data_IF_675060846068
#
_entry.id   IF_675060846068
#
_cell.length_a   1.000
_cell.length_b   1.000
_cell.length_c   1.000
_cell.angle_alpha   90.00
_cell.angle_beta   90.00
_cell.angle_gamma   90.00
#
_symmetry.space_group_name_H-M   'P 1'
#
loop_
_entity.id
_entity.type
_entity.pdbx_description
1 polymer ?
#
# COMPACT_ATOMS: atom_id res chain seq x y z
N UNK A 1 23.35 15.10 52.08
CA UNK A 1 23.05 14.20 51.60
C UNK A 1 22.63 14.47 50.33
N UNK A 2 22.96 13.79 49.13
CA UNK A 2 22.12 14.32 47.72
C UNK A 2 21.43 13.24 47.34
N UNK A 3 19.88 13.88 47.28
CA UNK A 3 18.79 12.60 46.82
C UNK A 3 19.02 12.23 45.48
N UNK A 4 19.39 11.05 45.20
CA UNK A 4 19.22 10.57 44.11
C UNK A 4 17.88 10.57 43.01
N UNK A 5 17.52 11.12 41.52
CA UNK A 5 16.86 11.15 41.12
C UNK A 5 16.51 9.84 40.40
N UNK A 6 15.49 8.58 40.75
CA UNK A 6 15.14 7.46 40.83
C UNK A 6 14.12 7.52 39.65
N UNK A 7 13.70 8.80 39.26
CA UNK A 7 12.70 9.12 38.03
C UNK A 7 13.14 9.09 36.86
N UNK A 8 14.47 9.89 36.80
CA UNK A 8 14.89 9.60 35.31
C UNK A 8 15.28 8.66 34.36
N UNK A 9 15.50 7.57 35.14
CA UNK A 9 15.54 6.60 34.17
C UNK A 9 14.74 5.39 33.62
N UNK A 10 13.41 5.67 34.49
CA UNK A 10 12.52 5.37 33.94
C UNK A 10 11.74 5.62 32.62
N UNK A 11 11.79 7.01 32.56
CA UNK A 11 11.55 7.80 31.33
C UNK A 11 12.85 7.18 30.02
N UNK A 12 13.83 7.64 30.77
CA UNK A 12 14.72 6.80 29.67
C UNK A 12 14.05 5.40 28.87
N UNK A 13 13.91 4.64 29.65
CA UNK A 13 13.34 3.03 29.25
C UNK A 13 12.14 3.15 28.23
N UNK A 14 11.41 4.06 28.88
CA UNK A 14 10.04 4.26 28.12
C UNK A 14 9.92 4.76 26.37
N UNK A 15 11.28 5.78 26.22
CA UNK A 15 11.43 6.28 25.24
C UNK A 15 12.39 5.11 24.14
N UNK A 16 13.06 3.84 24.78
CA UNK A 16 13.70 3.38 23.88
C UNK A 16 12.54 2.20 23.36
N UNK A 17 11.12 1.96 23.78
CA UNK A 17 10.01 0.56 23.15
C UNK A 17 9.36 1.74 22.44
N UNK A 18 9.26 3.03 22.08
CA UNK A 18 8.91 3.26 21.07
C UNK A 18 9.12 3.34 19.67
N UNK A 19 10.23 2.37 19.58
CA UNK A 19 11.08 2.54 18.16
C UNK A 19 11.34 1.51 17.21
N UNK A 20 10.69 0.31 18.13
CA UNK A 20 11.38 -1.06 17.41
C UNK A 20 9.69 -1.38 16.42
N UNK A 21 8.29 -0.59 16.82
CA UNK A 21 7.30 -1.24 15.42
C UNK A 21 6.82 -0.04 14.76
N UNK A 22 8.28 -0.18 13.36
CA UNK A 22 7.87 0.18 12.34
C UNK A 22 7.51 -0.77 11.14
N UNK A 23 6.65 -1.37 11.16
CA UNK A 23 6.96 -2.81 9.52
C UNK A 23 7.47 -1.87 8.69
N UNK A 24 8.56 -2.44 8.39
CA UNK A 24 9.12 -2.61 7.18
C UNK A 24 8.11 -2.43 5.42
N UNK A 25 7.61 -3.43 5.70
CA UNK A 25 6.55 -3.60 4.82
C UNK A 25 5.51 -2.64 4.13
N UNK A 26 5.10 -1.59 5.14
CA UNK A 26 4.55 -0.82 4.68
C UNK A 26 4.87 0.63 4.27
N UNK A 27 5.87 0.59 3.24
CA UNK A 27 5.87 1.64 2.29
C UNK A 27 5.69 1.72 1.22
N UNK A 28 4.55 2.44 1.31
CA UNK A 28 3.67 2.89 0.41
C UNK A 28 4.49 3.84 -0.74
N UNK A 29 5.33 2.96 -1.69
CA UNK A 29 6.29 3.98 -2.52
C UNK A 29 5.00 4.43 -3.62
N UNK A 30 5.44 5.71 -3.65
CA UNK A 30 4.26 6.72 -4.07
C UNK A 30 4.38 6.03 -5.66
N UNK A 31 3.72 5.29 -6.53
CA UNK A 31 3.94 4.71 -7.50
C UNK A 31 3.95 5.77 -8.64
N UNK A 32 4.49 6.14 -9.79
CA UNK A 32 4.88 7.20 -10.68
C UNK A 32 3.68 7.64 -11.01
N UNK A 33 3.02 8.64 -10.97
CA UNK A 33 1.97 9.17 -11.11
C UNK A 33 2.28 9.51 -13.01
N UNK A 34 1.30 8.51 -13.65
CA UNK A 34 1.22 8.54 -14.72
C UNK A 34 0.70 9.67 -15.64
N UNK A 35 1.65 10.46 -16.30
CA UNK A 35 0.95 11.42 -17.42
C UNK A 35 0.62 10.52 -18.52
N UNK A 36 -0.61 10.40 -19.52
CA UNK A 36 -0.94 10.46 -20.55
C UNK A 36 -0.57 11.50 -21.23
N UNK A 37 -0.19 11.02 -22.72
CA UNK A 37 0.15 12.78 -23.78
C UNK A 37 -0.75 13.24 -24.18
N UNK A 38 -2.01 13.84 -23.46
CA UNK A 38 -3.05 15.02 -23.23
C UNK A 38 -3.23 15.22 -21.79
N UNK A 39 -1.94 14.28 -21.21
CA UNK A 39 -2.04 15.32 -19.91
C UNK A 39 -2.73 14.99 -18.66
N UNK A 40 -3.75 13.94 -19.12
CA UNK A 40 -4.56 13.26 -17.87
C UNK A 40 -3.53 12.57 -17.12
N UNK A 41 -3.90 12.79 -15.48
CA UNK A 41 -3.06 11.69 -14.60
C UNK A 41 -3.74 10.58 -14.07
N UNK A 42 -3.16 9.79 -14.39
CA UNK A 42 -3.62 8.19 -13.84
C UNK A 42 -3.02 7.97 -12.10
N UNK A 43 -3.66 7.53 -10.89
CA UNK A 43 -2.85 6.73 -10.34
C UNK A 43 -3.17 5.38 -10.62
N UNK A 44 -1.77 4.45 -9.82
CA UNK A 44 -2.04 3.07 -10.07
C UNK A 44 -1.40 2.93 -8.41
N UNK A 45 -2.32 1.41 -8.28
CA UNK A 45 -2.16 1.16 -6.49
C UNK A 45 -2.16 -0.18 -6.71
N UNK A 46 -1.64 -1.26 -6.16
CA UNK A 46 -2.00 -2.39 -5.94
C UNK A 46 -1.87 -3.25 -4.23
N UNK A 47 -2.88 -4.13 -3.84
CA UNK A 47 -2.97 -4.76 -2.70
C UNK A 47 -3.29 -6.69 -2.99
N UNK A 48 -2.43 -6.81 -2.03
CA UNK A 48 -2.23 -8.56 -1.84
C UNK A 48 -3.75 -9.35 -1.58
N UNK A 49 -3.64 -10.15 -2.11
CA UNK A 49 -4.89 -10.93 -1.14
C UNK A 49 -5.31 -11.08 0.17
N UNK A 50 -6.40 -10.72 0.26
CA UNK A 50 -7.05 -10.65 1.78
C UNK A 50 -6.84 -8.90 2.52
N UNK A 51 -5.92 -8.34 1.31
CA UNK A 51 -5.85 -6.71 1.91
C UNK A 51 -7.02 -5.65 1.26
N UNK A 52 -6.80 -4.94 2.01
CA UNK A 52 -8.49 -3.44 1.65
C UNK A 52 -7.47 -2.52 0.93
N UNK A 53 -7.99 -1.92 0.04
CA UNK A 53 -7.74 -0.97 -0.95
C UNK A 53 -8.36 0.15 -0.75
N UNK A 54 -7.97 1.59 -0.51
CA UNK A 54 -8.58 2.84 -0.61
C UNK A 54 -8.39 3.61 -1.47
N UNK A 55 -9.26 3.87 -2.31
CA UNK A 55 -9.18 4.60 -3.49
C UNK A 55 -9.76 6.28 -2.92
N UNK A 56 -9.28 6.83 -3.32
CA UNK A 56 -9.63 8.47 -2.89
C UNK A 56 -9.07 9.18 -3.86
N UNK A 57 -9.74 10.67 -4.52
CA UNK A 57 -9.65 11.59 -5.17
C UNK A 57 -9.77 12.64 -4.13
N UNK A 58 -9.43 14.58 -4.60
CA UNK A 58 -9.79 15.32 -3.77
C UNK A 58 -10.90 15.74 -3.91
N UNK A 59 -11.41 17.24 -2.89
CA UNK A 59 -12.51 17.53 -2.90
C UNK A 59 -12.90 17.91 -4.45
N UNK A 60 -14.34 17.76 -4.69
CA UNK A 60 -14.45 17.87 -5.96
C UNK A 60 -13.72 16.95 -7.45
N UNK A 61 -13.51 16.24 -7.26
CA UNK A 61 -12.41 15.05 -8.14
C UNK A 61 -13.64 14.10 -7.68
N UNK A 62 -13.57 12.88 -9.11
CA UNK A 62 -14.75 12.05 -9.35
C UNK A 62 -13.17 11.20 -9.58
N UNK A 63 -13.52 9.61 -9.18
CA UNK A 63 -12.61 8.33 -9.41
C UNK A 63 -13.09 7.71 -10.87
N UNK A 64 -12.28 7.95 -11.63
CA UNK A 64 -12.75 7.06 -13.15
C UNK A 64 -11.41 5.90 -13.12
N UNK A 65 -12.34 4.45 -13.02
CA UNK A 65 -12.01 3.26 -13.16
C UNK A 65 -11.79 3.18 -14.44
N UNK A 66 -9.86 3.07 -15.27
CA UNK A 66 -9.57 2.89 -16.68
C UNK A 66 -9.67 1.46 -16.20
N UNK A 67 -8.30 0.58 -16.05
CA UNK A 67 -8.38 -1.13 -16.10
C UNK A 67 -8.46 -1.46 -14.03
N UNK A 68 -8.60 -2.63 -14.28
CA UNK A 68 -8.25 -3.43 -12.85
C UNK A 68 -8.27 -5.10 -13.12
N UNK A 69 -7.28 -5.37 -12.23
CA UNK A 69 -7.47 -6.97 -12.20
C UNK A 69 -7.38 -6.97 -10.90
N UNK A 70 -8.05 -8.54 -10.74
CA UNK A 70 -7.82 -9.22 -9.50
C UNK A 70 -6.64 -10.59 -9.96
N UNK A 71 -6.11 -10.68 -9.82
CA UNK A 71 -5.32 -11.55 -10.11
C UNK A 71 -3.46 -11.26 -10.04
N UNK A 72 -2.87 -11.70 -11.21
CA UNK A 72 -1.09 -11.73 -11.24
C UNK A 72 -0.29 -11.25 -12.35
N UNK A 73 0.03 -10.84 -12.92
CA UNK A 73 0.74 -10.39 -14.10
C UNK A 73 2.36 -10.20 -13.83
N UNK A 74 2.68 -10.10 -12.33
CA UNK A 74 4.05 -9.98 -12.06
C UNK A 74 4.76 -11.16 -10.87
N UNK A 75 5.42 -11.49 -10.94
CA UNK A 75 6.67 -12.13 -10.07
C UNK A 75 7.16 -11.07 -8.55
N UNK A 76 6.92 -9.76 -9.05
CA UNK A 76 7.69 -8.68 -8.09
C UNK A 76 6.66 -8.41 -7.33
N UNK A 77 5.23 -8.71 -7.41
CA UNK A 77 4.24 -8.08 -7.27
C UNK A 77 3.72 -8.85 -5.86
N UNK A 78 3.64 -8.96 -4.25
CA UNK A 78 2.80 -9.85 -3.93
C UNK A 78 3.39 -11.37 -3.48
N UNK A 79 4.62 -11.51 -3.09
CA UNK A 79 5.40 -12.59 -3.99
C UNK A 79 6.26 -12.78 -2.56
N UNK A 80 5.90 -12.89 -1.40
CA UNK A 80 6.81 -12.61 0.10
C UNK A 80 8.05 -13.51 -0.04
N UNK A 81 7.56 -14.80 -0.54
CA UNK A 81 8.50 -15.95 -0.15
C UNK A 81 9.59 -15.90 -1.91
N UNK A 82 9.41 -15.30 -2.89
CA UNK A 82 9.88 -14.79 -3.85
C UNK A 82 9.84 -16.43 -4.60
N UNK A 83 8.24 -17.19 -4.83
CA UNK A 83 8.31 -18.54 -5.50
C UNK A 83 8.22 -18.12 -6.96
N UNK A 84 8.56 -18.72 -7.78
CA UNK A 84 9.19 -18.72 -8.75
C UNK A 84 7.74 -19.71 -9.99
N UNK A 85 7.09 -20.76 -8.99
CA UNK A 85 6.25 -21.31 -9.43
C UNK A 85 4.64 -20.59 -9.55
N UNK A 86 4.56 -19.21 -9.35
CA UNK A 86 3.29 -18.40 -9.17
C UNK A 86 2.99 -18.32 -10.73
N UNK A 87 1.65 -18.15 -11.34
CA UNK A 87 1.30 -17.90 -12.14
C UNK A 87 1.32 -16.55 -12.01
N UNK A 88 1.97 -15.85 -13.39
CA UNK A 88 1.78 -14.79 -14.08
C UNK A 88 0.93 -14.63 -14.83
N UNK A 89 0.06 -15.05 -15.42
CA UNK A 89 -1.42 -15.68 -16.74
C UNK A 89 -2.44 -15.28 -15.59
N UNK A 90 -2.53 -14.85 -14.96
CA UNK A 90 -4.36 -14.65 -13.77
C UNK A 90 -4.45 -13.55 -13.93
N UNK A 91 -5.82 -13.73 -14.30
CA UNK A 91 -6.41 -12.60 -14.52
C UNK A 91 -8.53 -12.91 -14.60
N UNK A 92 -9.11 -12.01 -13.62
CA UNK A 92 -10.36 -11.52 -13.49
C UNK A 92 -10.91 -11.02 -14.39
N UNK A 93 -12.01 -11.79 -15.54
CA UNK A 93 -12.09 -10.46 -16.49
C UNK A 93 -13.35 -9.32 -16.25
N UNK A 94 -14.05 -9.77 -15.04
CA UNK A 94 -15.28 -9.18 -14.66
C UNK A 94 -14.33 -8.18 -13.59
N UNK A 95 -13.33 -7.76 -13.67
CA UNK A 95 -12.89 -7.03 -12.03
C UNK A 95 -13.06 -5.67 -12.33
N UNK A 96 -12.61 -5.30 -14.49
CA UNK A 96 -12.92 -3.82 -14.22
C UNK A 96 -14.21 -3.40 -13.88
N UNK A 97 -15.10 -4.11 -14.77
CA UNK A 97 -17.14 -4.09 -14.64
C UNK A 97 -17.29 -3.81 -13.17
N UNK A 98 -17.02 -4.51 -12.35
CA UNK A 98 -17.66 -4.69 -10.94
C UNK A 98 -16.52 -3.45 -10.11
N UNK A 99 -15.43 -2.83 -10.50
CA UNK A 99 -15.33 -1.78 -9.99
C UNK A 99 -15.33 -0.77 -10.53
N UNK A 100 -15.95 -0.39 -11.77
CA UNK A 100 -16.98 0.28 -12.96
C UNK A 100 -17.90 0.99 -12.02
N UNK A 101 -19.03 -0.09 -11.44
CA UNK A 101 -19.91 -0.51 -11.10
C UNK A 101 -20.01 0.14 -9.98
N UNK A 102 -18.69 0.78 -8.48
CA UNK A 102 -18.82 1.07 -7.46
C UNK A 102 -18.64 2.71 -7.25
N UNK A 103 -17.89 3.07 -8.55
CA UNK A 103 -17.35 4.53 -8.62
C UNK A 103 -18.03 5.42 -9.51
#
# INVERSE_FOLDING_TARGET
MKKWNFFSWFLYLLLLIDGVFSDPDSVSVPFPDGKAPDGTRYKKDYRCESEQITIGCKVHERIRVIRANYGRFSLAVCNKHGSTELSVNCMSPQTTGILQSKY
#
